data_IF_603090199253
#
_entry.id   IF_603090199253
#
_cell.length_a   1.000
_cell.length_b   1.000
_cell.length_c   1.000
_cell.angle_alpha   90.00
_cell.angle_beta   90.00
_cell.angle_gamma   90.00
#
_symmetry.space_group_name_H-M   'P 1'
#
loop_
_entity.id
_entity.type
_entity.pdbx_description
1 polymer ?
#
# COMPACT_ATOMS: atom_id res chain seq x y z
N UNK A 1 28.21 14.80 -1.59
CA UNK A 1 26.76 13.55 -1.77
C UNK A 1 26.06 14.70 -1.17
N UNK A 2 25.76 16.01 -1.63
CA UNK A 2 24.64 16.57 -1.30
C UNK A 2 23.47 16.56 -2.54
N UNK A 3 23.88 16.46 -3.41
CA UNK A 3 23.07 16.69 -4.65
C UNK A 3 21.73 15.97 -4.95
N UNK A 4 21.50 14.32 -4.27
CA UNK A 4 20.67 13.40 -4.63
C UNK A 4 19.38 13.69 -3.86
N UNK A 5 19.90 14.48 -2.74
CA UNK A 5 18.66 14.98 -1.59
C UNK A 5 18.06 15.58 -2.01
N UNK A 6 18.46 17.03 -2.50
CA UNK A 6 17.52 18.30 -3.10
C UNK A 6 16.68 17.92 -4.37
N UNK A 7 17.70 16.81 -5.17
CA UNK A 7 16.62 16.72 -6.29
C UNK A 7 15.44 15.78 -6.08
N UNK A 8 15.56 15.01 -5.38
CA UNK A 8 14.35 14.45 -4.75
C UNK A 8 13.43 14.79 -4.00
N UNK A 9 13.23 15.77 -3.40
CA UNK A 9 12.30 16.71 -2.83
C UNK A 9 11.61 17.39 -3.37
N UNK A 10 12.57 18.00 -4.94
CA UNK A 10 11.86 18.69 -6.47
C UNK A 10 11.14 17.62 -6.71
N UNK A 11 11.57 16.76 -6.97
CA UNK A 11 10.46 15.41 -7.87
C UNK A 11 9.67 14.79 -7.21
N UNK A 12 9.25 15.05 -5.83
CA UNK A 12 8.43 14.22 -5.11
C UNK A 12 7.25 15.50 -4.68
N UNK A 13 7.88 17.12 -4.87
CA UNK A 13 6.79 18.05 -4.79
C UNK A 13 5.98 18.08 -6.05
N UNK A 14 6.95 18.12 -7.40
CA UNK A 14 6.49 18.24 -8.79
C UNK A 14 5.40 16.85 -8.72
N UNK A 15 5.65 16.07 -8.01
CA UNK A 15 4.93 14.74 -8.47
C UNK A 15 3.59 14.65 -7.62
N UNK A 16 3.19 15.66 -6.39
CA UNK A 16 2.02 16.27 -5.63
C UNK A 16 1.59 16.75 -6.39
N UNK A 17 2.12 17.99 -6.91
CA UNK A 17 1.09 18.44 -7.41
C UNK A 17 0.20 18.14 -8.20
N UNK A 18 1.34 17.55 -9.16
CA UNK A 18 0.40 16.58 -10.66
C UNK A 18 -0.40 16.13 -10.11
N UNK A 19 -0.53 15.16 -9.10
CA UNK A 19 -1.28 14.38 -8.59
C UNK A 19 -2.74 14.80 -8.12
N UNK A 20 -2.33 16.40 -7.87
CA UNK A 20 -3.59 17.20 -7.30
C UNK A 20 -4.36 17.58 -8.33
N UNK A 21 -3.33 17.85 -10.08
CA UNK A 21 -3.95 18.17 -10.78
C UNK A 21 -4.38 17.00 -11.84
N UNK A 22 -4.55 15.96 -11.61
CA UNK A 22 -5.01 14.81 -12.12
C UNK A 22 -6.64 14.79 -11.33
N UNK A 23 -6.29 14.51 -9.71
CA UNK A 23 -7.27 14.47 -9.12
C UNK A 23 -8.49 15.72 -9.68
N UNK A 24 -8.24 16.91 -10.00
CA UNK A 24 -9.49 18.20 -10.28
C UNK A 24 -9.62 17.77 -11.81
N UNK A 25 -8.43 16.91 -12.67
CA UNK A 25 -9.71 16.37 -14.06
C UNK A 25 -10.11 15.05 -14.28
N UNK A 26 -10.34 14.82 -12.84
CA UNK A 26 -11.20 13.43 -13.20
C UNK A 26 -10.03 12.35 -13.66
N UNK A 27 -8.98 12.38 -13.71
CA UNK A 27 -7.97 11.14 -14.34
C UNK A 27 -7.27 10.72 -13.54
N UNK A 28 -8.06 10.07 -11.97
CA UNK A 28 -7.49 9.76 -11.14
C UNK A 28 -6.85 7.92 -11.13
N UNK A 29 -6.83 6.99 -12.16
CA UNK A 29 -5.97 6.61 -12.65
C UNK A 29 -4.94 6.67 -13.05
N UNK A 30 -4.96 7.49 -14.01
CA UNK A 30 -3.56 8.15 -14.57
C UNK A 30 -2.94 9.05 -12.88
N UNK A 31 -3.26 9.40 -11.95
CA UNK A 31 -2.86 9.84 -10.97
C UNK A 31 -2.04 8.76 -10.18
N UNK A 32 -2.90 7.28 -10.19
CA UNK A 32 -2.51 6.58 -9.10
C UNK A 32 -1.33 5.90 -10.07
N UNK A 33 -1.31 5.77 -11.20
CA UNK A 33 0.12 5.11 -12.32
C UNK A 33 1.59 5.85 -12.17
N UNK A 34 1.15 7.40 -11.77
CA UNK A 34 2.22 8.04 -11.34
C UNK A 34 3.19 7.85 -10.38
N UNK A 35 1.91 7.85 -9.25
CA UNK A 35 2.31 7.54 -7.45
C UNK A 35 2.71 6.51 -7.77
N UNK A 36 2.24 5.41 -7.71
CA UNK A 36 2.84 3.83 -7.64
C UNK A 36 4.08 3.91 -8.42
N UNK A 37 4.46 4.65 -9.53
CA UNK A 37 6.31 4.35 -9.73
C UNK A 37 6.81 4.87 -9.25
N UNK A 38 6.08 6.26 -8.26
CA UNK A 38 7.23 7.11 -7.86
C UNK A 38 7.63 6.03 -6.36
N UNK A 39 6.47 5.51 -6.17
CA UNK A 39 6.72 4.42 -5.34
C UNK A 39 7.71 3.32 -5.20
N UNK A 40 7.50 2.49 -6.53
CA UNK A 40 8.69 1.85 -6.98
C UNK A 40 9.94 2.30 -6.50
N UNK A 41 10.29 3.54 -7.37
CA UNK A 41 11.25 4.40 -7.26
C UNK A 41 12.07 4.82 -5.90
N UNK A 42 10.99 5.06 -5.04
CA UNK A 42 11.67 5.24 -3.79
C UNK A 42 11.99 3.60 -3.28
N UNK A 43 11.37 2.75 -3.33
CA UNK A 43 11.46 1.61 -3.27
C UNK A 43 12.88 1.09 -3.13
N UNK A 44 13.03 1.02 -4.38
CA UNK A 44 14.99 1.09 -4.50
C UNK A 44 16.00 1.94 -4.11
N UNK A 45 15.32 3.14 -3.43
CA UNK A 45 16.49 3.82 -2.67
C UNK A 45 16.50 3.80 -1.33
N UNK A 46 15.84 2.68 -0.99
CA UNK A 46 15.74 2.38 0.55
C UNK A 46 14.98 3.47 1.44
N UNK A 47 13.79 3.71 0.67
CA UNK A 47 13.24 4.93 1.51
C UNK A 47 12.61 4.64 3.14
N UNK A 48 12.39 5.72 3.77
CA UNK A 48 11.76 5.32 4.68
C UNK A 48 10.32 4.89 4.93
N UNK A 49 10.36 3.16 5.41
CA UNK A 49 8.81 2.47 5.52
C UNK A 49 7.80 3.21 5.14
N UNK A 50 7.65 4.75 6.53
CA UNK A 50 6.03 5.29 6.74
C UNK A 50 6.31 6.00 5.51
N UNK A 51 7.19 6.17 4.45
CA UNK A 51 6.79 6.96 3.12
C UNK A 51 6.31 6.69 2.02
N UNK A 52 6.67 4.97 1.48
CA UNK A 52 6.52 4.08 1.08
C UNK A 52 4.65 3.56 1.12
N UNK A 53 4.77 3.48 2.30
CA UNK A 53 3.38 3.24 2.96
C UNK A 53 2.61 4.20 2.51
N UNK A 54 2.55 5.56 2.75
CA UNK A 54 2.05 6.99 2.24
C UNK A 54 1.79 6.91 0.87
N UNK A 55 2.96 6.48 0.16
CA UNK A 55 2.60 6.58 -1.24
C UNK A 55 1.86 5.57 -1.82
N UNK A 56 1.73 3.99 -1.34
CA UNK A 56 0.92 3.23 -2.11
C UNK A 56 -0.12 3.67 -1.30
N UNK A 57 -0.79 3.65 -0.23
CA UNK A 57 -2.22 4.02 -0.19
C UNK A 57 -2.31 5.16 -0.33
N UNK A 58 -1.84 6.48 -0.94
CA UNK A 58 -2.21 7.13 -1.89
C UNK A 58 -2.93 6.96 -3.02
N UNK A 59 -1.81 5.98 -3.94
CA UNK A 59 -1.88 5.38 -5.01
C UNK A 59 -3.19 4.66 -5.15
N UNK A 60 -3.35 3.58 -4.11
CA UNK A 60 -4.98 2.63 -3.58
C UNK A 60 -6.37 3.60 -3.49
N UNK A 61 -5.96 4.84 -2.51
CA UNK A 61 -7.18 5.78 -2.41
C UNK A 61 -7.48 6.34 -3.88
N UNK A 62 -6.61 6.67 -4.49
CA UNK A 62 -6.96 7.26 -6.08
C UNK A 62 -7.98 6.45 -6.81
N UNK A 63 -7.46 4.89 -6.61
CA UNK A 63 -8.19 3.94 -7.61
C UNK A 63 -9.53 3.75 -6.80
N UNK A 64 -9.76 4.17 -5.85
CA UNK A 64 -10.97 3.83 -5.16
C UNK A 64 -11.81 5.35 -5.36
N UNK A 65 -11.40 6.33 -5.26
CA UNK A 65 -11.88 7.54 -5.82
C UNK A 65 -12.14 7.30 -7.08
N UNK A 66 -11.76 6.74 -7.98
CA UNK A 66 -12.23 6.30 -9.54
C UNK A 66 -13.36 5.45 -9.43
N UNK A 67 -13.12 4.00 -8.94
CA UNK A 67 -14.24 3.47 -8.38
C UNK A 67 -15.86 4.32 -7.95
N UNK A 68 -15.25 5.04 -7.09
CA UNK A 68 -16.89 5.62 -6.30
C UNK A 68 -17.35 6.57 -7.83
N UNK A 69 -16.44 7.65 -8.17
CA UNK A 69 -17.29 8.49 -9.16
C UNK A 69 -17.77 7.69 -10.63
N UNK A 70 -17.20 6.31 -10.89
CA UNK A 70 -17.73 5.59 -11.66
C UNK A 70 -19.07 5.21 -11.21
N UNK A 71 -19.28 4.50 -9.95
CA UNK A 71 -20.50 4.31 -9.58
C UNK A 71 -21.40 5.13 -9.37
N UNK A 72 -21.17 6.37 -9.04
CA UNK A 72 -22.34 7.49 -8.92
C UNK A 72 -22.62 7.88 -10.29
N UNK A 73 -21.43 7.74 -11.36
CA UNK A 73 -22.02 7.64 -12.85
C UNK A 73 -22.62 6.59 -13.65
N UNK A 74 -22.80 6.13 -12.62
CA UNK A 74 -23.57 4.43 -13.31
C UNK A 74 -25.27 5.32 -12.36
N UNK A 75 -25.14 5.06 -11.27
CA UNK A 75 -26.22 5.30 -10.46
C UNK A 75 -27.34 6.63 -11.11
N UNK A 76 -26.48 7.60 -11.56
CA UNK A 76 -27.22 8.85 -11.93
C UNK A 76 -27.82 8.60 -13.31
N UNK A 77 -27.02 7.62 -14.31
CA UNK A 77 -27.32 7.68 -15.05
C UNK A 77 -28.86 5.95 -15.21
N UNK A 78 -28.26 5.25 -14.55
CA UNK A 78 -29.55 4.26 -14.41
C UNK A 78 -30.80 4.66 -13.65
N UNK A 79 -30.86 5.55 -12.87
CA UNK A 79 -32.38 6.25 -12.66
C UNK A 79 -32.77 7.57 -13.84
N UNK A 80 -32.23 7.71 -14.52
CA UNK A 80 -32.97 8.14 -15.73
C UNK A 80 -33.44 7.06 -17.32
N UNK A 81 -32.66 5.97 -17.37
CA UNK A 81 -33.33 5.04 -17.88
C UNK A 81 -33.38 3.69 -17.25
N UNK A 82 -34.32 3.21 -17.12
CA UNK A 82 -34.83 2.01 -16.38
C UNK A 82 -34.50 0.60 -17.22
N UNK A 83 -33.55 -0.08 -17.10
CA UNK A 83 -32.67 -0.74 -18.61
C UNK A 83 -31.75 -1.10 -17.58
N UNK A 84 -31.68 -2.88 -16.88
CA UNK A 84 -30.20 -3.28 -16.73
C UNK A 84 -29.15 -3.61 -17.44
N UNK A 85 -29.98 -3.52 -19.21
CA UNK A 85 -28.92 -3.68 -20.35
C UNK A 85 -27.86 -2.24 -20.38
N UNK A 86 -27.79 -1.12 -19.70
CA UNK A 86 -27.66 -0.23 -19.89
C UNK A 86 -26.09 -0.13 -18.66
N UNK A 87 -26.39 -0.55 -17.29
CA UNK A 87 -26.01 -0.76 -16.39
C UNK A 87 -24.64 -1.66 -17.04
N UNK A 88 -24.94 -2.59 -17.85
CA UNK A 88 -24.15 -4.12 -18.16
C UNK A 88 -22.96 -3.72 -19.21
N UNK A 89 -23.39 -2.64 -20.36
CA UNK A 89 -22.85 -2.31 -20.91
C UNK A 89 -21.43 -1.16 -20.74
N UNK A 90 -21.75 -0.32 -19.45
CA UNK A 90 -21.39 0.52 -18.56
C UNK A 90 -19.89 0.14 -17.97
N UNK A 91 -20.44 -1.30 -17.16
CA UNK A 91 -19.57 -2.12 -16.70
C UNK A 91 -18.00 -2.72 -17.34
N UNK A 92 -19.17 -3.37 -18.64
CA UNK A 92 -18.14 -3.94 -20.02
C UNK A 92 -17.00 -2.00 -20.80
N UNK A 93 -17.49 -1.34 -20.54
CA UNK A 93 -16.68 0.16 -20.78
C UNK A 93 -15.55 0.39 -19.84
N UNK A 94 -15.85 0.09 -18.41
CA UNK A 94 -15.28 0.09 -17.01
C UNK A 94 -14.18 -0.74 -17.26
N UNK A 95 -14.05 -1.78 -18.12
CA UNK A 95 -13.34 -2.75 -17.76
C UNK A 95 -12.19 -2.74 -19.04
N UNK A 96 -12.67 -1.78 -20.28
CA UNK A 96 -12.27 -1.75 -21.53
C UNK A 96 -11.53 -0.33 -21.52
N UNK A 97 -11.74 0.97 -20.06
CA UNK A 97 -10.84 2.00 -20.02
C UNK A 97 -9.87 1.41 -19.29
N UNK A 98 -9.88 0.75 -18.58
CA UNK A 98 -8.87 0.23 -17.52
C UNK A 98 -7.73 -0.66 -18.60
N UNK A 99 -6.62 -0.06 -18.36
CA UNK A 99 -5.61 -0.92 -19.09
C UNK A 99 -5.07 -1.89 -18.65
N UNK A 100 -4.93 -3.25 -19.23
CA UNK A 100 -4.67 -4.31 -18.65
C UNK A 100 -3.48 -3.98 -17.70
N UNK A 101 -2.16 -3.32 -17.79
CA UNK A 101 -1.36 -2.73 -16.98
C UNK A 101 -2.12 -2.26 -15.55
N UNK A 102 -3.18 -1.47 -15.45
CA UNK A 102 -3.96 -0.87 -14.36
C UNK A 102 -5.02 -1.95 -13.95
N UNK A 103 -5.43 -2.65 -14.24
CA UNK A 103 -6.05 -4.33 -13.56
C UNK A 103 -5.04 -4.78 -13.10
N UNK A 104 -3.57 -4.79 -13.53
CA UNK A 104 -2.61 -5.83 -12.90
C UNK A 104 -1.87 -5.13 -11.32
N UNK A 105 -1.81 -3.65 -11.63
CA UNK A 105 -1.49 -2.59 -10.84
C UNK A 105 -2.27 -2.37 -9.49
N UNK A 106 -3.71 -2.30 -9.56
CA UNK A 106 -4.61 -2.38 -8.63
C UNK A 106 -4.49 -3.45 -7.53
N UNK A 107 -4.40 -4.80 -7.38
CA UNK A 107 -3.74 -5.48 -6.58
C UNK A 107 -2.68 -5.33 -5.80
N UNK A 108 -1.72 -4.92 -6.72
CA UNK A 108 -0.42 -4.68 -6.65
C UNK A 108 -0.40 -3.80 -5.63
N UNK A 109 -0.66 -2.23 -5.75
CA UNK A 109 -0.77 -1.09 -4.52
C UNK A 109 -1.50 -1.66 -3.25
N UNK A 110 -2.85 -2.57 -3.55
CA UNK A 110 -3.12 -3.01 -1.99
C UNK A 110 -2.37 -3.84 -1.09
N UNK A 111 -1.50 -4.79 -2.11
CA UNK A 111 -0.54 -5.79 -1.10
C UNK A 111 0.54 -5.28 -0.90
N UNK A 112 0.96 -4.66 -1.81
CA UNK A 112 2.42 -3.44 -1.06
C UNK A 112 2.17 -2.56 -0.19
N UNK A 113 0.94 -2.13 -0.26
CA UNK A 113 0.45 -1.21 0.88
C UNK A 113 0.34 -1.95 2.61
N UNK A 114 -0.69 -2.92 2.48
CA UNK A 114 -0.65 -4.44 3.03
C UNK A 114 0.99 -4.56 3.97
N UNK A 115 1.78 -4.98 2.74
CA UNK A 115 2.77 -5.21 3.42
C UNK A 115 3.14 -4.07 4.37
N UNK A 116 3.98 -3.15 3.74
CA UNK A 116 4.58 -2.02 5.04
C UNK A 116 3.57 -1.84 5.94
N UNK A 117 2.14 -1.89 6.08
CA UNK A 117 1.49 -2.05 7.47
C UNK A 117 1.67 -2.82 8.36
N UNK A 118 1.47 -4.04 7.60
CA UNK A 118 2.37 -5.24 8.54
C UNK A 118 3.61 -4.89 9.40
N UNK A 119 4.58 -4.57 8.52
CA UNK A 119 5.88 -4.25 8.80
C UNK A 119 5.79 -3.56 9.94
N UNK A 120 5.23 -2.19 10.27
CA UNK A 120 4.94 -1.59 10.56
C UNK A 120 4.39 -1.71 12.15
N UNK A 121 3.66 -2.48 11.80
CA UNK A 121 2.24 -2.93 12.69
C UNK A 121 3.47 -4.63 13.82
N UNK A 122 3.72 -4.93 13.21
CA UNK A 122 5.06 -5.94 13.73
C UNK A 122 6.10 -5.52 14.68
N UNK A 123 6.47 -4.62 14.01
CA UNK A 123 7.72 -3.66 14.71
C UNK A 123 7.02 -2.39 16.50
N UNK A 124 5.67 -2.22 15.58
CA UNK A 124 5.31 -1.44 17.02
C UNK A 124 4.68 -2.89 17.96
N UNK A 125 4.55 -4.25 17.65
CA UNK A 125 3.95 -4.79 18.95
C UNK A 125 5.23 -5.49 19.52
N UNK A 126 6.31 -5.20 18.42
CA UNK A 126 7.35 -6.06 19.48
C UNK A 126 7.75 -4.52 20.27
N UNK A 127 7.82 -3.38 20.85
CA UNK A 127 7.95 -2.53 21.42
C UNK A 127 6.87 -2.20 22.82
N UNK A 128 6.05 -2.66 22.00
CA UNK A 128 5.02 -2.91 23.28
C UNK A 128 5.25 -3.82 24.12
N UNK A 129 5.80 -4.65 23.95
CA UNK A 129 6.52 -5.77 24.34
C UNK A 129 5.06 -7.52 24.25
N UNK A 130 4.21 -7.00 23.23
CA UNK A 130 3.82 -8.46 23.02
C UNK A 130 4.24 -8.93 22.08
N UNK A 131 4.72 -9.89 22.42
CA UNK A 131 5.66 -10.80 21.54
C UNK A 131 4.85 -11.55 20.67
N UNK A 132 3.77 -12.42 20.58
CA UNK A 132 2.90 -13.35 20.43
C UNK A 132 1.93 -12.87 18.78
N UNK A 133 1.61 -11.41 19.15
CA UNK A 133 1.12 -10.77 18.11
C UNK A 133 1.71 -10.16 17.25
N UNK A 134 3.13 -9.74 17.42
CA UNK A 134 4.33 -9.72 16.85
C UNK A 134 4.88 -10.56 15.64
N UNK A 135 4.89 -11.91 16.38
CA UNK A 135 5.50 -13.30 15.89
C UNK A 135 4.53 -13.43 14.99
N UNK A 136 3.15 -13.45 15.19
CA UNK A 136 1.91 -14.04 14.16
C UNK A 136 2.12 -12.93 12.52
N UNK A 137 1.77 -11.66 13.24
CA UNK A 137 2.24 -10.41 12.43
C UNK A 137 3.19 -10.46 11.38
N UNK A 138 3.96 -11.10 11.69
CA UNK A 138 5.23 -11.28 10.99
C UNK A 138 5.44 -12.62 10.32
N UNK A 139 4.60 -13.71 10.69
CA UNK A 139 4.53 -14.76 9.71
C UNK A 139 3.56 -14.47 8.43
N UNK A 140 2.60 -13.01 8.95
CA UNK A 140 1.63 -13.16 7.41
C UNK A 140 2.93 -12.17 7.03
N UNK A 141 3.52 -11.33 7.10
CA UNK A 141 4.40 -10.79 6.51
C UNK A 141 5.26 -11.69 5.00
N UNK A 142 5.60 -12.91 5.61
CA UNK A 142 6.34 -13.89 4.63
C UNK A 142 5.63 -14.04 3.02
N UNK A 143 4.29 -14.05 3.76
CA UNK A 143 3.40 -14.42 2.33
C UNK A 143 3.67 -13.00 1.43
N UNK A 144 3.95 -11.94 1.95
CA UNK A 144 3.94 -10.33 1.39
C UNK A 144 5.14 -10.51 1.11
N UNK A 145 6.33 -11.37 1.14
CA UNK A 145 7.34 -11.00 1.03
C UNK A 145 8.17 -10.97 -0.45
N UNK A 146 6.96 -10.25 -1.43
CA UNK A 146 7.41 -9.67 -2.64
C UNK A 146 7.51 -8.34 -2.96
N UNK A 147 7.56 -7.74 -1.79
CA UNK A 147 7.52 -6.22 -1.27
C UNK A 147 8.80 -5.52 -0.88
N UNK A 148 9.41 -6.59 0.64
CA UNK A 148 9.89 -5.79 1.39
C UNK A 148 11.01 -7.50 1.07
N UNK A 149 12.44 -6.87 1.70
CA UNK A 149 13.40 -7.75 1.63
C UNK A 149 13.25 -8.70 2.26
N UNK A 150 13.39 -10.02 1.67
CA UNK A 150 13.37 -11.31 2.94
C UNK A 150 14.34 -10.88 4.45
N UNK A 151 15.51 -10.47 3.53
CA UNK A 151 16.50 -10.21 5.02
C UNK A 151 15.69 -9.54 5.98
N UNK A 152 15.40 -8.31 5.87
CA UNK A 152 14.48 -7.45 6.84
C UNK A 152 13.56 -8.36 7.81
N UNK A 153 12.72 -9.09 6.64
CA UNK A 153 11.49 -10.02 7.65
C UNK A 153 12.30 -10.75 8.54
N UNK A 154 13.34 -11.79 7.78
CA UNK A 154 13.92 -12.83 8.59
C UNK A 154 14.62 -12.23 10.05
N UNK A 155 15.16 -11.20 9.66
CA UNK A 155 16.15 -10.72 11.10
C UNK A 155 14.29 -10.13 11.83
N UNK A 156 14.03 -9.63 11.51
CA UNK A 156 12.97 -8.92 12.47
C UNK A 156 12.11 -10.41 13.21
N UNK A 157 11.80 -11.50 12.61
CA UNK A 157 11.20 -12.73 13.05
C UNK A 157 12.45 -12.92 14.48
N UNK A 158 14.17 -13.54 13.92
CA UNK A 158 14.71 -13.87 14.76
C UNK A 158 14.75 -12.87 15.81
N UNK A 159 14.98 -12.03 16.17
CA UNK A 159 14.93 -10.89 17.14
C UNK A 159 13.10 -11.20 17.72
N UNK A 160 12.39 -11.86 17.28
CA UNK A 160 11.00 -11.48 18.30
C UNK A 160 10.99 -13.13 18.81
N UNK A 161 11.65 -13.68 18.09
CA UNK A 161 12.14 -15.75 18.60
C UNK A 161 12.80 -15.04 20.01
N UNK A 162 14.08 -14.69 19.68
CA UNK A 162 15.01 -14.34 20.74
C UNK A 162 14.35 -13.93 21.94
N UNK A 163 13.46 -12.40 21.91
CA UNK A 163 12.72 -12.17 22.98
C UNK A 163 11.45 -13.26 23.75
N UNK A 164 10.55 -13.17 22.74
CA UNK A 164 10.08 -14.85 23.19
C UNK A 164 10.44 -15.25 24.26
N UNK A 165 11.68 -16.15 23.59
CA UNK A 165 12.14 -17.00 24.54
C UNK A 165 12.83 -16.67 25.92
N UNK A 166 13.02 -15.32 25.71
CA UNK A 166 14.25 -14.68 26.90
C UNK A 166 13.14 -14.79 28.55
N UNK A 167 11.73 -13.92 27.41
CA UNK A 167 10.65 -13.51 28.20
C UNK A 167 9.74 -14.91 28.51
N UNK A 168 9.86 -16.08 28.20
CA UNK A 168 9.18 -17.37 28.55
C UNK A 168 10.32 -17.72 30.07
N UNK A 169 11.89 -17.53 29.72
CA UNK A 169 12.90 -18.00 30.38
C UNK A 169 12.19 -17.11 32.17
N UNK A 170 12.38 -15.81 31.86
CA UNK A 170 11.98 -15.19 33.20
C UNK A 170 11.00 -15.26 33.63
N UNK A 171 9.77 -15.34 33.51
CA UNK A 171 8.57 -15.74 34.16
C UNK A 171 8.90 -17.14 34.54
N UNK A 172 10.03 -18.06 33.79
CA UNK A 172 10.32 -19.60 34.40
C UNK A 172 10.85 -19.43 35.92
N UNK A 173 12.00 -17.85 35.98
CA UNK A 173 13.13 -17.67 36.96
C UNK A 173 11.98 -17.20 37.89
N UNK A 174 11.05 -16.29 38.03
CA UNK A 174 10.35 -15.24 38.65
C UNK A 174 9.23 -16.25 39.50
N UNK A 175 8.65 -17.48 39.00
CA UNK A 175 7.81 -18.23 39.46
C UNK A 175 8.14 -19.53 40.48
N UNK A 176 9.78 -19.60 40.75
CA UNK A 176 10.29 -20.13 41.12
C UNK A 176 10.67 -19.80 42.81
#
# INVERSE_FOLDING_TARGET
MGKCVGEMNESSERTLVAVQLYRRAGRFIDGARIVYRMAEEERKKTARCLRLKKLYVLAALLIEDHYRQFNVEIAEKSAADLKTTTALEKLLEEDCNLSREDARMIPRVWKAAQAYHFFMLAQRQLFQGDYFAAMTTSFSLVELGTYIDPIEIYTLIGKLFYWCVRDASLLTIIRV
#
